data_IF_630337490690
#
_entry.id   IF_630337490690
#
_cell.length_a   1.000
_cell.length_b   1.000
_cell.length_c   1.000
_cell.angle_alpha   90.00
_cell.angle_beta   90.00
_cell.angle_gamma   90.00
#
_symmetry.space_group_name_H-M   'P 1'
#
loop_
_entity.id
_entity.type
_entity.pdbx_description
1 polymer ?
#
# COMPACT_ATOMS: atom_id res chain seq x y z
N UNK A 1 -11.22 -65.73 -54.34
CA UNK A 1 -10.06 -64.40 -54.16
C UNK A 1 -11.29 -63.77 -53.51
N UNK A 2 -10.95 -63.78 -51.88
CA UNK A 2 -11.58 -62.90 -50.90
C UNK A 2 -10.68 -61.66 -50.84
N UNK A 3 -10.97 -60.56 -50.57
CA UNK A 3 -10.64 -59.50 -50.17
C UNK A 3 -11.97 -58.51 -49.34
N UNK A 4 -11.46 -58.43 -48.14
CA UNK A 4 -12.31 -58.34 -46.85
C UNK A 4 -11.69 -55.98 -46.63
N UNK A 5 -12.46 -55.42 -46.55
CA UNK A 5 -12.09 -54.07 -46.62
C UNK A 5 -12.59 -53.78 -44.75
N UNK A 6 -11.59 -54.11 -43.85
CA UNK A 6 -11.75 -53.54 -42.95
C UNK A 6 -11.81 -52.22 -42.19
N UNK A 7 -12.95 -51.56 -42.09
CA UNK A 7 -13.18 -50.86 -41.58
C UNK A 7 -12.80 -50.29 -40.02
N UNK A 8 -12.10 -49.69 -39.47
CA UNK A 8 -11.27 -49.41 -38.52
C UNK A 8 -12.17 -48.03 -37.57
N UNK A 9 -12.97 -48.36 -36.94
CA UNK A 9 -13.60 -47.47 -36.33
C UNK A 9 -12.57 -46.76 -35.35
N UNK A 10 -11.98 -45.49 -35.51
CA UNK A 10 -11.62 -44.96 -34.45
C UNK A 10 -12.54 -44.36 -33.26
N UNK A 11 -12.71 -44.52 -32.03
CA UNK A 11 -12.88 -44.04 -31.13
C UNK A 11 -12.53 -43.02 -30.17
N UNK A 12 -12.82 -41.87 -30.26
CA UNK A 12 -12.43 -40.42 -29.78
C UNK A 12 -13.19 -40.14 -28.11
N UNK A 13 -12.07 -40.41 -27.56
CA UNK A 13 -12.57 -40.45 -25.82
C UNK A 13 -12.03 -39.32 -25.59
N UNK A 14 -13.27 -38.45 -25.20
CA UNK A 14 -13.35 -37.17 -24.93
C UNK A 14 -13.04 -37.03 -23.50
N UNK A 15 -11.66 -36.46 -23.01
CA UNK A 15 -11.29 -36.14 -21.46
C UNK A 15 -12.00 -34.93 -21.62
N UNK A 16 -13.29 -34.78 -20.36
CA UNK A 16 -13.66 -33.83 -19.86
C UNK A 16 -12.91 -33.42 -18.97
N UNK A 17 -11.89 -32.78 -18.96
CA UNK A 17 -11.28 -32.15 -17.65
C UNK A 17 -12.66 -31.24 -17.03
N UNK A 18 -12.98 -31.83 -15.49
CA UNK A 18 -13.59 -30.82 -15.09
C UNK A 18 -12.67 -29.97 -14.09
N UNK A 19 -12.71 -29.08 -14.53
CA UNK A 19 -11.94 -27.44 -13.92
C UNK A 19 -12.95 -27.32 -12.80
N UNK A 20 -12.84 -27.34 -11.23
CA UNK A 20 -13.56 -27.36 -10.10
C UNK A 20 -13.02 -25.55 -10.04
N UNK A 21 -13.66 -25.07 -10.31
CA UNK A 21 -13.38 -22.94 -9.70
C UNK A 21 -12.91 -23.57 -8.79
N UNK A 22 -11.96 -22.44 -8.11
CA UNK A 22 -10.67 -22.27 -6.96
C UNK A 22 -12.00 -21.36 -6.36
N UNK A 23 -12.04 -21.64 -4.85
CA UNK A 23 -12.98 -20.49 -4.28
C UNK A 23 -12.45 -19.62 -3.84
N UNK A 24 -12.45 -18.53 -4.69
CA UNK A 24 -11.53 -17.12 -4.51
C UNK A 24 -12.11 -16.61 -3.00
N UNK A 25 -10.96 -16.93 -2.04
CA UNK A 25 -10.55 -16.16 -1.05
C UNK A 25 -10.91 -14.85 -0.97
N UNK A 26 -11.84 -14.57 0.26
CA UNK A 26 -11.86 -12.56 0.64
C UNK A 26 -11.22 -12.60 1.95
N UNK A 27 -10.47 -11.90 1.93
CA UNK A 27 -9.31 -11.10 3.31
C UNK A 27 -10.47 -9.99 3.66
N UNK A 28 -10.89 -9.95 5.23
CA UNK A 28 -11.78 -8.34 5.28
C UNK A 28 -11.07 -7.78 6.54
N UNK A 29 -9.83 -8.32 7.07
CA UNK A 29 -9.31 -8.21 8.10
C UNK A 29 -8.14 -8.67 8.57
N UNK A 30 -7.36 -8.54 9.56
CA UNK A 30 -5.95 -8.88 9.86
C UNK A 30 -4.43 -8.71 9.13
N UNK A 31 -3.93 -9.45 9.88
CA UNK A 31 -2.43 -9.26 8.99
C UNK A 31 -2.60 -9.63 7.34
N UNK A 32 -1.83 -8.84 6.73
CA UNK A 32 -1.55 -9.04 5.35
C UNK A 32 -0.27 -8.78 4.97
N UNK A 33 0.84 -9.60 4.48
CA UNK A 33 1.81 -9.45 3.35
C UNK A 33 1.25 -9.68 2.71
N UNK A 34 0.90 -8.33 1.47
CA UNK A 34 -0.11 -8.26 0.32
C UNK A 34 1.35 -8.87 -0.73
N UNK A 35 2.79 -8.43 -0.98
CA UNK A 35 3.64 -8.62 -1.46
C UNK A 35 4.62 -9.95 -0.34
N UNK A 36 4.81 -11.36 -0.27
CA UNK A 36 5.32 -11.76 0.38
C UNK A 36 6.72 -12.43 -0.85
N UNK A 37 7.63 -12.32 -0.64
CA UNK A 37 8.52 -12.95 -1.65
C UNK A 37 9.59 -14.03 -0.80
N UNK A 38 9.20 -15.16 -1.04
CA UNK A 38 9.44 -16.51 -0.90
C UNK A 38 10.97 -16.44 -1.07
N UNK A 39 11.87 -17.22 -0.33
CA UNK A 39 13.37 -17.95 -1.12
C UNK A 39 13.74 -17.85 -2.34
N UNK A 40 12.69 -18.86 -3.28
CA UNK A 40 12.65 -19.07 -4.01
C UNK A 40 11.92 -18.05 -5.29
N UNK A 41 12.13 -16.98 -4.72
CA UNK A 41 11.56 -15.74 -5.45
C UNK A 41 10.19 -16.05 -6.16
N UNK A 42 9.43 -16.64 -5.12
CA UNK A 42 7.48 -16.50 -5.81
C UNK A 42 7.46 -15.28 -4.80
N UNK A 43 6.37 -14.33 -5.95
CA UNK A 43 5.64 -13.48 -5.14
C UNK A 43 3.93 -14.02 -4.86
N UNK A 44 3.90 -13.83 -3.59
CA UNK A 44 3.07 -14.54 -2.81
C UNK A 44 1.91 -13.46 -2.35
N UNK A 45 0.82 -13.88 -1.85
CA UNK A 45 0.22 -12.93 -0.68
C UNK A 45 0.56 -14.18 0.71
N UNK A 46 0.74 -13.65 2.00
CA UNK A 46 0.48 -14.14 3.67
C UNK A 46 -0.13 -13.62 4.43
N UNK A 47 -0.90 -14.15 5.04
CA UNK A 47 -2.24 -13.79 5.92
C UNK A 47 -1.96 -14.80 7.19
N UNK A 48 -2.25 -14.39 8.33
CA UNK A 48 -2.56 -15.48 9.56
C UNK A 48 -2.70 -17.11 9.18
N UNK A 49 -3.51 -17.51 8.31
CA UNK A 49 -3.32 -18.51 8.04
C UNK A 49 -2.87 -19.46 6.64
N UNK A 50 -1.57 -18.33 6.03
CA UNK A 50 -0.14 -18.85 5.60
C UNK A 50 -0.50 -18.56 4.29
N UNK A 51 0.47 -18.67 3.21
CA UNK A 51 0.29 -18.24 1.79
C UNK A 51 -0.28 -18.94 0.70
N UNK A 52 -0.99 -18.19 0.13
CA UNK A 52 -1.91 -18.04 -0.83
C UNK A 52 -0.95 -17.54 -2.47
N UNK A 53 -1.76 -17.72 -3.09
CA UNK A 53 -1.80 -17.18 -4.69
C UNK A 53 -2.40 -16.24 -4.65
N UNK A 54 -1.82 -14.81 -4.91
CA UNK A 54 -2.53 -13.19 -5.31
C UNK A 54 -3.49 -13.39 -6.01
N UNK A 55 -3.75 -14.33 -7.27
CA UNK A 55 -5.29 -14.43 -8.17
C UNK A 55 -6.12 -15.17 -7.29
N UNK A 56 -5.70 -15.92 -6.43
CA UNK A 56 -6.78 -16.51 -6.15
C UNK A 56 -7.31 -15.76 -4.26
N UNK A 57 -6.63 -14.43 -4.02
CA UNK A 57 -7.35 -13.67 -3.51
C UNK A 57 -7.97 -12.30 -3.61
N UNK A 58 -9.22 -11.70 -2.66
CA UNK A 58 -9.66 -10.63 -3.27
C UNK A 58 -9.10 -10.13 -1.51
N UNK A 59 -8.56 -8.70 -1.61
CA UNK A 59 -8.45 -7.68 -0.76
C UNK A 59 -9.21 -6.80 -0.12
N UNK A 60 -10.78 -6.99 0.81
CA UNK A 60 -11.43 -6.17 0.79
C UNK A 60 -11.12 -5.23 1.61
N UNK A 61 -11.77 -3.63 1.45
CA UNK A 61 -11.54 -3.05 2.04
C UNK A 61 -12.85 -2.03 2.43
N UNK A 62 -13.34 -2.45 3.60
CA UNK A 62 -14.97 -1.85 4.11
C UNK A 62 -15.76 -0.67 3.52
N UNK A 63 -16.67 -0.34 3.22
CA UNK A 63 -17.37 1.51 3.02
C UNK A 63 -16.77 2.22 4.67
N UNK A 64 -16.68 1.25 5.88
CA UNK A 64 -16.46 2.12 6.04
C UNK A 64 -14.95 2.27 6.79
N UNK A 65 -14.14 2.38 5.97
CA UNK A 65 -12.37 3.01 5.68
C UNK A 65 -12.42 4.25 5.24
N UNK A 66 -13.33 4.67 5.28
CA UNK A 66 -13.48 6.24 4.13
C UNK A 66 -13.11 7.23 5.41
N UNK A 67 -12.53 7.94 4.95
CA UNK A 67 -11.99 8.93 6.40
C UNK A 67 -12.10 10.30 5.35
N UNK A 68 -12.50 11.54 5.45
CA UNK A 68 -12.57 12.65 5.39
C UNK A 68 -11.50 13.16 5.57
N UNK A 69 -11.07 13.42 6.76
CA UNK A 69 -9.53 13.43 7.42
C UNK A 69 -8.16 13.18 6.07
N UNK A 70 -7.82 12.87 5.79
CA UNK A 70 -6.53 12.39 4.66
C UNK A 70 -6.84 13.36 3.77
N UNK A 71 -7.56 14.51 3.94
CA UNK A 71 -7.72 15.97 3.11
C UNK A 71 -7.04 16.48 3.61
N UNK A 72 -6.48 15.95 4.85
CA UNK A 72 -5.42 17.46 5.47
C UNK A 72 -3.93 16.97 5.03
N UNK A 73 -3.61 15.90 4.31
CA UNK A 73 -2.20 15.40 3.92
C UNK A 73 -1.94 14.81 2.35
N UNK A 74 -3.60 14.61 1.93
CA UNK A 74 -3.31 13.94 0.49
C UNK A 74 -4.46 14.93 0.22
N UNK A 75 -4.79 16.13 0.20
CA UNK A 75 -5.60 17.07 -0.44
C UNK A 75 -6.95 16.22 -1.09
N UNK A 76 -7.27 15.57 -0.74
CA UNK A 76 -8.53 14.40 -0.60
C UNK A 76 -8.96 13.37 -0.38
N UNK A 77 -10.49 13.32 0.85
CA UNK A 77 -11.15 12.32 1.30
C UNK A 77 -10.85 10.68 0.61
N UNK A 78 -10.36 9.80 1.36
CA UNK A 78 -10.19 8.37 0.88
C UNK A 78 -10.48 7.11 1.85
N UNK A 79 -10.35 5.72 1.63
CA UNK A 79 -10.38 4.91 1.75
C UNK A 79 -9.33 4.32 2.83
N UNK A 80 -8.93 4.45 3.98
CA UNK A 80 -7.81 4.67 4.50
C UNK A 80 -7.29 3.65 5.20
N UNK A 81 -6.42 3.13 5.23
CA UNK A 81 -5.45 1.66 5.61
C UNK A 81 -4.31 2.38 6.72
N UNK A 82 -4.52 2.38 7.96
CA UNK A 82 -3.48 2.91 8.66
C UNK A 82 -2.09 1.69 8.72
N UNK A 83 -0.85 2.27 8.63
CA UNK A 83 0.22 1.35 8.79
C UNK A 83 0.17 0.50 10.36
N UNK A 84 -0.41 1.50 11.22
CA UNK A 84 -0.81 0.72 12.63
C UNK A 84 -2.36 -0.12 12.67
N UNK A 85 -2.09 -1.55 13.11
CA UNK A 85 -3.04 -1.95 12.96
C UNK A 85 -4.52 -1.60 13.23
N UNK A 86 -5.47 -2.13 12.61
CA UNK A 86 -6.59 -1.04 13.17
C UNK A 86 -7.59 -2.60 13.08
N UNK A 87 -8.65 -2.52 14.16
CA UNK A 87 -9.68 -3.62 14.01
C UNK A 87 -10.60 -3.47 12.72
N UNK A 88 -11.15 -4.92 12.52
CA UNK A 88 -12.07 -4.49 11.04
C UNK A 88 -11.54 -4.06 10.05
N UNK A 89 -10.24 -3.49 9.98
CA UNK A 89 -9.66 -3.45 8.60
C UNK A 89 -8.64 -4.40 8.07
N UNK A 90 -8.48 -4.91 7.10
CA UNK A 90 -6.67 -5.79 6.81
C UNK A 90 -5.95 -4.50 6.88
N UNK A 91 -4.63 -5.33 6.97
CA UNK A 91 -3.47 -4.30 7.51
C UNK A 91 -2.35 -4.98 6.56
N UNK A 92 -2.57 -4.21 5.36
CA UNK A 92 -2.01 -4.56 4.23
C UNK A 92 0.11 -3.83 4.44
N UNK A 93 1.29 -4.86 3.77
CA UNK A 93 2.29 -4.61 3.79
C UNK A 93 3.14 -5.42 2.62
N UNK A 94 4.44 -5.73 2.75
CA UNK A 94 5.16 -6.49 2.39
C UNK A 94 5.95 -7.29 3.37
N UNK A 95 6.46 -8.35 3.25
CA UNK A 95 7.47 -8.96 3.50
C UNK A 95 8.46 -9.79 2.60
N UNK A 96 10.07 -9.41 3.02
CA UNK A 96 11.08 -9.61 1.89
C UNK A 96 11.90 -10.20 2.70
N UNK A 97 11.71 -10.89 4.10
CA UNK A 97 12.99 -11.49 5.18
C UNK A 97 13.21 -12.85 4.31
N UNK A 98 12.28 -13.98 3.83
CA UNK A 98 12.24 -14.98 3.56
C UNK A 98 13.42 -14.79 2.23
N UNK A 99 13.29 -13.91 1.00
CA UNK A 99 14.05 -13.92 -0.22
C UNK A 99 15.90 -13.56 0.43
N UNK A 100 15.98 -13.25 1.60
CA UNK A 100 17.32 -12.98 1.85
C UNK A 100 18.66 -12.07 0.99
N UNK A 101 17.31 -11.06 -0.17
CA UNK A 101 18.29 -10.35 -0.36
C UNK A 101 18.07 -9.36 -0.88
N UNK A 102 18.35 -8.06 -1.32
CA UNK A 102 17.44 -6.76 -1.44
C UNK A 102 16.77 -6.67 -2.43
N UNK A 103 15.81 -6.14 -3.05
CA UNK A 103 15.07 -6.24 -4.15
C UNK A 103 14.18 -4.86 -4.14
N UNK A 104 13.39 -5.15 -5.73
CA UNK A 104 12.63 -3.49 -5.60
C UNK A 104 11.28 -4.91 -6.32
N UNK A 105 10.34 -3.97 -5.63
CA UNK A 105 8.68 -4.22 -6.35
C UNK A 105 8.43 -3.49 -6.90
N UNK A 106 8.14 -4.13 -8.58
CA UNK A 106 7.55 -3.21 -9.69
C UNK A 106 6.05 -3.34 -10.26
N UNK A 107 5.61 -2.20 -10.04
CA UNK A 107 4.03 -2.15 -10.52
C UNK A 107 4.13 -2.03 -11.32
N UNK A 108 3.76 -3.11 -12.52
CA UNK A 108 3.81 -2.57 -14.47
C UNK A 108 2.38 -1.79 -14.14
N UNK A 109 1.40 -2.37 -13.97
CA UNK A 109 -0.20 -1.94 -13.90
C UNK A 109 -0.60 -2.09 -13.33
N UNK A 110 -1.09 -0.71 -12.62
CA UNK A 110 -2.13 -0.20 -11.82
C UNK A 110 -3.30 0.36 -11.71
N UNK A 111 -4.53 -0.22 -12.17
CA UNK A 111 -5.70 0.23 -12.60
C UNK A 111 -6.87 0.19 -11.88
N UNK A 112 -7.78 1.05 -11.56
CA UNK A 112 -8.88 1.33 -11.00
C UNK A 112 -9.74 2.32 -11.08
N UNK A 113 -10.70 2.97 -10.02
CA UNK A 113 -11.62 4.06 -10.35
C UNK A 113 -10.81 5.41 -10.00
N UNK A 114 -10.04 5.84 -9.54
CA UNK A 114 -9.06 6.49 -8.57
C UNK A 114 -7.65 6.17 -8.39
N UNK A 115 -6.96 7.40 -7.58
CA UNK A 115 -5.87 7.13 -7.40
C UNK A 115 -5.46 6.38 -6.18
N UNK A 116 -4.36 5.65 -6.28
CA UNK A 116 -3.62 4.88 -4.95
C UNK A 116 -2.53 5.58 -4.42
N UNK A 117 -2.69 6.09 -2.75
CA UNK A 117 -1.65 6.27 -2.12
C UNK A 117 -1.18 5.48 -1.30
N UNK A 118 0.59 5.37 -1.04
CA UNK A 118 1.14 4.32 -0.33
C UNK A 118 2.41 5.41 -0.18
N UNK A 119 2.47 5.21 1.44
CA UNK A 119 3.13 6.29 2.41
C UNK A 119 3.15 5.75 3.95
N UNK A 120 4.37 6.29 4.24
CA UNK A 120 4.43 5.91 5.94
C UNK A 120 4.50 7.38 6.67
N UNK A 121 4.22 7.12 7.95
CA UNK A 121 3.97 8.19 8.46
C UNK A 121 5.03 9.07 9.18
N UNK A 122 4.84 9.94 8.34
CA UNK A 122 6.32 11.18 8.37
C UNK A 122 6.61 11.98 9.89
N UNK A 123 7.77 13.10 9.86
CA UNK A 123 7.70 13.71 11.39
C UNK A 123 6.53 14.45 11.51
N UNK A 124 6.39 15.23 12.66
CA UNK A 124 5.30 15.88 12.81
C UNK A 124 4.24 15.78 12.29
N UNK A 125 3.44 14.39 12.41
CA UNK A 125 2.70 14.19 11.82
C UNK A 125 2.18 14.35 10.01
N UNK A 126 3.16 14.66 9.16
CA UNK A 126 3.46 14.60 7.79
C UNK A 126 3.31 13.08 7.37
N UNK A 127 3.23 13.57 6.32
CA UNK A 127 3.70 11.75 5.12
C UNK A 127 4.84 12.02 4.71
N UNK A 128 5.28 10.40 4.94
CA UNK A 128 7.10 9.90 3.87
C UNK A 128 5.92 9.09 2.62
N UNK A 129 7.14 9.63 1.83
CA UNK A 129 6.98 8.81 0.52
C UNK A 129 7.26 7.31 0.41
N UNK A 130 6.68 6.15 0.50
CA UNK A 130 7.70 4.65 0.24
C UNK A 130 8.14 4.38 -1.20
N UNK A 131 7.56 5.10 -2.14
CA UNK A 131 7.87 4.69 -3.48
C UNK A 131 9.13 5.25 -4.05
N UNK A 132 9.97 4.51 -4.92
CA UNK A 132 10.80 4.89 -5.56
C UNK A 132 11.12 6.43 -5.91
N UNK A 133 11.76 7.33 -6.03
CA UNK A 133 11.37 8.77 -6.71
C UNK A 133 10.76 9.56 -5.56
N UNK A 134 10.29 8.99 -4.56
CA UNK A 134 9.72 10.14 -3.64
C UNK A 134 8.14 10.67 -3.71
N UNK A 135 7.50 9.81 -4.72
CA UNK A 135 5.86 9.87 -5.02
C UNK A 135 5.24 9.53 -3.99
N UNK A 136 4.27 9.93 -3.49
CA UNK A 136 3.22 8.86 -2.28
C UNK A 136 2.17 8.75 -3.89
N UNK A 137 2.01 8.63 -4.29
CA UNK A 137 0.42 7.95 -5.80
C UNK A 137 1.25 6.90 -6.10
N UNK A 138 0.79 5.72 -6.28
CA UNK A 138 1.18 4.71 -6.96
C UNK A 138 0.03 4.59 -7.58
N UNK A 139 1.32 4.07 -9.03
CA UNK A 139 0.48 4.66 -10.37
C UNK A 139 1.41 3.32 -11.00
N UNK A 140 0.76 3.07 -12.29
CA UNK A 140 2.08 2.10 -13.55
C UNK A 140 3.39 2.84 -13.58
N UNK A 141 4.32 1.62 -13.44
CA UNK A 141 5.42 2.03 -13.52
C UNK A 141 6.29 2.34 -12.24
N UNK A 142 5.64 2.60 -10.97
CA UNK A 142 5.96 2.68 -9.66
C UNK A 142 6.56 1.94 -9.28
N UNK A 143 7.54 1.74 -8.16
CA UNK A 143 8.12 0.96 -7.60
C UNK A 143 8.78 1.26 -6.12
N UNK A 144 8.43 -0.14 -5.31
CA UNK A 144 9.08 -0.01 -3.41
C UNK A 144 10.40 -0.65 -3.89
N UNK A 145 11.73 0.01 -2.80
CA UNK A 145 12.74 0.08 -3.10
C UNK A 145 13.23 -0.60 -1.67
N UNK A 146 13.29 -2.33 -1.76
CA UNK A 146 13.52 -2.89 -0.47
C UNK A 146 15.05 -2.96 -0.29
N UNK A 147 16.09 -2.28 0.02
CA UNK A 147 17.61 -2.33 0.33
C UNK A 147 17.97 -3.65 1.25
N UNK A 148 17.52 -3.78 1.89
CA UNK A 148 17.66 -5.33 2.72
C UNK A 148 16.43 -6.20 2.83
N UNK A 149 16.45 -7.41 3.67
CA UNK A 149 14.69 -8.06 3.51
C UNK A 149 14.32 -7.20 4.72
N UNK A 150 13.10 -7.14 4.97
CA UNK A 150 12.62 -6.71 5.85
C UNK A 150 10.92 -6.90 5.81
N UNK A 151 10.26 -6.73 6.83
CA UNK A 151 8.99 -6.52 6.84
C UNK A 151 8.54 -5.78 7.17
N UNK A 152 7.23 -4.68 6.48
CA UNK A 152 6.73 -3.59 6.26
C UNK A 152 5.27 -3.23 6.37
N UNK A 153 4.52 -2.73 7.24
CA UNK A 153 3.62 -2.14 6.89
C UNK A 153 3.50 -0.78 6.72
N UNK A 154 2.44 -0.43 6.08
CA UNK A 154 2.58 1.41 5.74
C UNK A 154 1.06 1.28 5.29
N UNK A 155 0.72 3.26 5.39
CA UNK A 155 -0.22 3.61 5.17
C UNK A 155 -0.59 3.20 3.40
N UNK A 156 -2.09 3.11 3.22
CA UNK A 156 -2.65 3.06 2.03
C UNK A 156 -3.77 3.97 2.00
N UNK A 157 -4.24 4.43 1.22
CA UNK A 157 -5.56 5.77 0.85
C UNK A 157 -5.62 5.34 -0.57
N UNK A 158 -7.10 5.05 -1.03
CA UNK A 158 -7.82 4.84 -2.38
C UNK A 158 -8.87 5.77 -2.36
N UNK A 159 -8.40 6.78 -3.27
CA UNK A 159 -9.79 7.58 -3.48
C UNK A 159 -11.09 7.47 -3.82
N UNK A 160 -11.11 6.30 -4.32
CA UNK A 160 -12.64 5.87 -5.08
C UNK A 160 -13.10 4.34 -4.46
N UNK A 161 -14.64 4.42 -4.78
CA UNK A 161 -14.48 3.02 -3.95
C UNK A 161 -15.08 2.15 -5.69
N UNK A 162 -14.83 0.84 -5.74
CA UNK A 162 -14.50 -0.37 -6.73
C UNK A 162 -13.52 -0.80 -6.67
N UNK A 163 -13.19 -1.67 -8.02
CA UNK A 163 -12.39 -2.71 -8.05
C UNK A 163 -11.08 -1.85 -8.77
N UNK A 164 -9.67 -2.88 -7.99
CA UNK A 164 -8.30 -1.88 -8.19
C UNK A 164 -8.15 -3.43 -8.47
N UNK A 165 -6.54 -3.00 -9.35
CA UNK A 165 -6.11 -4.23 -9.94
C UNK A 165 -4.37 -3.65 -9.80
N UNK A 166 -3.41 -4.54 -9.57
CA UNK A 166 -2.00 -4.53 -9.46
C UNK A 166 -1.48 -5.73 -10.16
N UNK A 167 -0.26 -5.26 -11.01
CA UNK A 167 0.34 -6.12 -11.48
C UNK A 167 1.72 -6.33 -11.17
N UNK A 168 2.15 -6.71 -10.24
CA UNK A 168 3.31 -6.64 -9.80
C UNK A 168 4.34 -7.96 -9.95
N UNK A 169 5.54 -7.57 -9.78
CA UNK A 169 6.74 -8.76 -9.90
C UNK A 169 7.70 -7.92 -9.19
N UNK A 170 8.54 -9.08 -8.46
CA UNK A 170 9.79 -8.73 -7.46
C UNK A 170 11.18 -8.70 -8.32
N UNK A 171 11.84 -7.98 -8.20
CA UNK A 171 13.09 -8.02 -8.94
C UNK A 171 14.38 -8.08 -7.67
N UNK A 172 15.06 -9.27 -7.53
CA UNK A 172 16.33 -9.38 -6.83
C UNK A 172 17.23 -8.39 -7.40
N UNK A 173 18.03 -7.81 -6.16
CA UNK A 173 19.32 -7.36 -6.99
C UNK A 173 20.78 -7.97 -7.22
N UNK A 174 20.52 -9.34 -6.98
CA UNK A 174 21.28 -10.23 -7.62
C UNK A 174 20.59 -11.08 -9.15
N UNK A 175 19.81 -10.27 -9.99
CA UNK A 175 19.45 -10.51 -10.87
C UNK A 175 17.90 -11.66 -11.01
N UNK A 176 17.54 -11.94 -10.28
CA UNK A 176 16.34 -12.85 -10.17
C UNK A 176 14.67 -12.24 -10.08
N UNK A 177 14.61 -12.77 -10.93
CA UNK A 177 13.06 -11.91 -10.82
C UNK A 177 11.66 -13.38 -10.62
N UNK A 178 10.91 -12.76 -9.87
CA UNK A 178 9.56 -13.74 -9.90
C UNK A 178 8.89 -13.32 -11.54
N UNK A 179 7.98 -14.20 -10.79
CA UNK A 179 6.60 -13.89 -12.01
C UNK A 179 5.61 -12.58 -12.15
N UNK A 180 5.08 -11.93 -12.89
CA UNK A 180 4.32 -11.11 -12.69
C UNK A 180 2.79 -12.10 -12.14
N UNK A 181 2.18 -11.18 -11.26
CA UNK A 181 1.66 -11.63 -10.08
C UNK A 181 0.40 -10.63 -10.02
N UNK A 182 -0.98 -10.37 -10.31
CA UNK A 182 -1.95 -9.57 -10.31
C UNK A 182 -2.84 -9.83 -8.99
N UNK A 183 -2.71 -8.58 -8.43
CA UNK A 183 -3.49 -8.22 -7.01
C UNK A 183 -4.97 -7.48 -7.12
N UNK A 184 -5.55 -8.27 -6.64
CA UNK A 184 -7.20 -8.02 -6.55
C UNK A 184 -7.46 -7.03 -4.95
N UNK A 185 -8.38 -6.18 -5.30
CA UNK A 185 -8.89 -4.68 -4.59
C UNK A 185 -9.99 -4.31 -4.45
N UNK A 186 -11.02 -4.75 -3.55
CA UNK A 186 -12.07 -4.45 -3.56
C UNK A 186 -12.31 -3.24 -2.57
N UNK A 187 -12.58 -2.28 -3.14
CA UNK A 187 -12.69 -0.88 -2.19
C UNK A 187 -14.26 -0.51 -2.01
N UNK A 188 -14.83 0.02 -0.72
CA UNK A 188 -16.01 0.06 -0.43
C UNK A 188 -16.80 -1.33 -0.72
N UNK A 189 -17.90 -0.77 -0.51
CA UNK A 189 -19.22 -1.54 -0.89
C UNK A 189 -19.27 -1.61 -2.66
N UNK A 190 -19.01 -2.68 -2.78
CA UNK A 190 -18.63 -3.02 -4.42
C UNK A 190 -19.64 -2.82 -5.83
N UNK A 191 -20.71 -2.11 -5.24
CA UNK A 191 -21.34 -1.45 -6.43
C UNK A 191 -20.82 -0.12 -6.54
N UNK A 192 -20.01 -0.60 -8.03
CA UNK A 192 -19.67 0.66 -8.77
C UNK A 192 -20.73 0.88 -9.60
N UNK A 193 -21.76 1.01 -8.92
CA UNK A 193 -22.68 2.07 -9.93
C UNK A 193 -22.44 3.88 -9.95
N UNK A 194 -21.82 3.87 -10.86
CA UNK A 194 -22.16 5.13 -11.84
C UNK A 194 -23.03 5.70 -11.07
N UNK A 195 -23.29 6.53 -9.82
CA UNK A 195 -24.13 7.92 -9.97
C UNK A 195 -22.92 9.11 -10.54
N UNK A 196 -22.57 9.22 -11.87
CA UNK A 196 -22.48 9.64 -12.48
C UNK A 196 -23.89 11.22 -11.76
N UNK A 197 -23.72 12.05 -10.24
CA UNK A 197 -24.53 13.13 -10.86
C UNK A 197 -24.15 14.01 -11.86
N UNK A 198 -24.94 13.50 -13.11
CA UNK A 198 -25.58 14.13 -14.32
C UNK A 198 -26.11 15.71 -14.11
N UNK A 199 -24.94 16.71 -13.62
CA UNK A 199 -25.68 18.41 -13.64
C UNK A 199 -25.70 18.66 -15.05
N UNK A 200 -27.00 18.17 -15.61
CA UNK A 200 -27.82 18.57 -16.66
C UNK A 200 -28.05 19.86 -16.49
N UNK A 201 -26.93 21.14 -17.58
CA UNK A 201 -27.51 22.21 -17.31
C UNK A 201 -28.93 22.74 -17.73
N UNK A 202 -29.50 23.06 -17.47
CA UNK A 202 -30.94 23.14 -17.30
C UNK A 202 -30.75 24.44 -17.79
N UNK A 203 -30.62 24.63 -19.53
CA UNK A 203 -30.70 25.51 -20.23
C UNK A 203 -32.23 26.74 -20.28
N UNK A 204 -32.09 27.60 -19.67
CA UNK A 204 -33.08 28.38 -19.28
C UNK A 204 -32.12 29.63 -20.18
N UNK A 205 -32.62 30.08 -21.36
CA UNK A 205 -32.25 31.13 -22.17
C UNK A 205 -33.11 32.72 -21.19
N UNK A 206 -32.20 33.55 -21.31
CA UNK A 206 -32.96 35.29 -21.11
C UNK A 206 -33.55 35.84 -21.86
N UNK A 207 -34.35 36.95 -21.64
CA UNK A 207 -33.69 38.06 -22.00
C UNK A 207 -33.41 39.67 -20.34
N UNK A 208 -32.55 39.42 -21.53
CA UNK A 208 -32.30 41.09 -20.63
C UNK A 208 -32.97 42.49 -20.26
N UNK A 209 -33.18 43.08 -19.65
CA UNK A 209 -32.27 44.68 -19.31
C UNK A 209 -32.27 45.60 -18.39
N UNK A 210 -31.54 46.00 -18.94
CA UNK A 210 -31.22 47.45 -18.00
C UNK A 210 -31.26 47.81 -16.66
N UNK A 211 -30.52 48.29 -15.34
CA UNK A 211 -30.00 49.45 -15.06
C UNK A 211 -29.03 49.35 -14.16
N UNK A 212 -27.89 50.82 -14.77
CA UNK A 212 -27.09 51.44 -13.58
C UNK A 212 -27.68 52.70 -12.49
N UNK A 213 -27.85 53.04 -11.54
CA UNK A 213 -26.80 54.51 -11.11
C UNK A 213 -25.15 54.07 -10.06
N UNK A 214 -24.28 54.15 -10.68
CA UNK A 214 -23.64 55.50 -9.97
C UNK A 214 -23.25 55.92 -8.69
N UNK A 215 -22.26 55.92 -7.77
CA UNK A 215 -21.40 56.47 -6.97
C UNK A 215 -21.74 57.53 -5.79
N UNK A 216 -20.93 57.74 -5.00
CA UNK A 216 -20.64 58.61 -4.23
C UNK A 216 -19.56 57.43 -3.17
N UNK A 217 -18.60 57.56 -3.27
CA UNK A 217 -17.60 58.59 -2.45
C UNK A 217 -17.31 59.32 -1.05
N UNK A 218 -16.52 58.32 -0.30
CA UNK A 218 -16.23 58.87 0.52
C UNK A 218 -14.45 58.64 1.26
N UNK A 219 -13.93 59.71 1.55
CA UNK A 219 -12.02 59.81 1.29
C UNK A 219 -11.56 59.48 2.73
N UNK A 220 -10.46 59.12 2.98
CA UNK A 220 -9.06 59.87 3.50
C UNK A 220 -7.90 58.68 3.35
N UNK A 221 -6.91 59.90 2.72
CA UNK A 221 -5.71 59.85 3.45
C UNK A 221 -5.19 59.15 4.65
N UNK A 222 -4.06 58.72 4.51
CA UNK A 222 -2.58 58.85 4.38
C UNK A 222 -1.41 58.21 4.98
N UNK A 223 -0.24 57.62 4.41
CA UNK A 223 0.99 57.83 4.56
C UNK A 223 1.32 56.98 5.06
N UNK A 224 2.83 55.93 4.90
CA UNK A 224 3.50 55.92 5.16
C UNK A 224 4.40 56.34 6.09
N UNK A 225 5.19 56.08 6.63
CA UNK A 225 6.94 56.35 6.32
C UNK A 225 7.42 55.01 6.88
N UNK A 226 8.98 54.89 6.06
CA UNK A 226 10.00 54.10 5.96
C UNK A 226 11.20 55.03 7.62
N UNK A 227 11.83 54.62 8.36
CA UNK A 227 13.46 54.82 8.48
C UNK A 227 13.39 53.99 9.82
N UNK A 228 14.23 53.00 10.23
CA UNK A 228 15.61 52.64 9.99
C UNK A 228 16.20 53.51 11.10
N UNK A 229 16.41 53.07 12.58
CA UNK A 229 17.63 53.20 12.73
C UNK A 229 18.57 51.96 13.74
N UNK A 230 19.88 51.53 13.48
CA UNK A 230 21.21 50.98 13.87
C UNK A 230 20.96 50.95 15.32
N UNK A 231 22.11 50.10 16.06
CA UNK A 231 22.90 49.58 17.51
C UNK A 231 22.76 48.63 17.65
N UNK A 232 24.28 47.77 16.77
CA UNK A 232 25.38 47.43 17.07
C UNK A 232 26.18 47.56 18.27
N UNK A 233 26.75 46.29 18.49
CA UNK A 233 27.83 46.09 19.55
C UNK A 233 28.22 44.66 18.60
N UNK A 234 29.95 45.22 18.43
CA UNK A 234 30.68 44.06 17.77
C UNK A 234 32.02 43.42 18.84
N UNK A 235 33.11 42.81 18.39
CA UNK A 235 32.99 41.83 17.87
C UNK A 235 34.03 40.39 18.63
N UNK A 236 34.29 39.28 17.93
CA UNK A 236 35.17 38.45 18.46
C UNK A 236 35.76 37.43 17.51
N UNK A 237 36.35 37.25 17.09
CA UNK A 237 37.37 36.70 15.94
C UNK A 237 37.16 35.03 15.70
N UNK A 238 37.55 34.63 14.42
CA UNK A 238 37.42 33.50 14.22
C UNK A 238 38.66 32.54 15.06
N UNK A 239 38.84 31.27 14.46
CA UNK A 239 38.88 30.75 12.93
C UNK A 239 38.52 29.34 12.77
N UNK A 240 37.79 29.14 11.28
CA UNK A 240 37.37 28.06 11.07
C UNK A 240 38.42 26.98 11.11
N UNK A 241 37.61 25.72 11.58
CA UNK A 241 38.58 24.31 12.03
C UNK A 241 37.34 23.18 11.84
N UNK A 242 37.73 22.57 10.59
CA UNK A 242 37.10 21.19 10.39
C UNK A 242 37.17 19.81 11.26
N UNK A 243 36.08 19.62 11.44
CA UNK A 243 36.32 17.91 11.71
C UNK A 243 35.02 16.99 11.25
N UNK A 244 35.48 15.94 10.25
CA UNK A 244 36.20 14.76 10.66
C UNK A 244 36.43 14.38 11.83
N UNK A 245 35.50 13.39 12.31
CA UNK A 245 35.27 12.05 12.85
C UNK A 245 34.54 10.99 12.10
N UNK A 246 35.52 10.26 11.13
CA UNK A 246 35.19 8.91 10.68
C UNK A 246 34.94 7.84 12.30
N UNK A 247 34.75 6.79 11.54
CA UNK A 247 33.31 6.14 11.66
C UNK A 247 33.80 5.38 13.19
N UNK A 248 33.14 5.32 14.84
CA UNK A 248 33.48 4.45 15.75
C UNK A 248 32.69 3.13 15.20
N UNK A 249 33.66 2.10 15.18
CA UNK A 249 33.06 0.88 15.06
C UNK A 249 32.98 0.92 16.64
N UNK A 250 31.49 0.23 16.89
CA UNK A 250 31.23 -0.37 18.24
C UNK A 250 29.92 -1.41 17.91
N UNK A 251 30.74 -2.63 17.93
CA UNK A 251 30.10 -4.19 18.37
C UNK A 251 29.40 -3.74 19.65
N UNK A 252 28.42 -4.89 18.98
CA UNK A 252 27.40 -5.60 20.35
C UNK A 252 26.05 -5.04 20.81
N UNK A 253 25.08 -6.28 20.26
CA UNK A 253 24.18 -7.10 19.52
C UNK A 253 22.78 -6.17 20.79
N UNK A 254 21.71 -5.56 20.40
CA UNK A 254 20.44 -5.27 21.36
C UNK A 254 19.12 -6.27 20.79
N UNK A 255 19.23 -7.40 21.16
CA UNK A 255 18.36 -8.26 20.72
C UNK A 255 17.29 -7.92 21.70
N UNK A 256 16.38 -7.65 21.13
CA UNK A 256 14.96 -7.27 22.46
C UNK A 256 14.23 -8.95 22.21
N UNK A 257 13.95 -9.84 22.77
CA UNK A 257 13.28 -10.91 22.88
C UNK A 257 12.11 -11.22 23.59
N UNK A 258 11.05 -10.89 23.31
CA UNK A 258 10.00 -10.98 23.65
C UNK A 258 9.83 -11.88 24.80
N UNK A 259 9.89 -11.98 25.99
CA UNK A 259 9.12 -13.10 27.16
C UNK A 259 8.01 -13.71 26.74
N UNK A 260 7.42 -14.77 26.27
CA UNK A 260 6.67 -15.92 26.24
C UNK A 260 6.84 -17.11 27.51
N UNK A 261 5.59 -16.48 28.60
CA UNK A 261 5.69 -17.21 29.35
C UNK A 261 4.65 -19.04 29.37
N UNK A 262 5.17 -19.60 29.44
CA UNK A 262 5.11 -21.43 29.40
C UNK A 262 5.64 -21.64 31.37
N UNK A 263 4.31 -22.03 31.80
CA UNK A 263 4.68 -22.98 32.98
C UNK A 263 4.41 -24.63 32.46
N UNK A 264 5.43 -25.19 32.75
CA UNK A 264 5.34 -26.63 32.30
C UNK A 264 5.46 -27.37 33.91
N UNK A 265 4.64 -27.44 34.40
CA UNK A 265 4.75 -28.65 35.50
C UNK A 265 5.15 -29.53 35.63
N UNK A 266 6.40 -30.28 35.57
CA UNK A 266 6.63 -31.96 36.13
C UNK A 266 6.73 -32.14 37.27
N UNK A 267 5.98 -32.91 38.02
CA UNK A 267 5.78 -33.42 39.22
C UNK A 267 6.19 -34.71 39.01
N UNK A 268 7.10 -35.74 39.24
CA UNK A 268 7.70 -36.62 39.64
C UNK A 268 7.72 -37.18 40.96
N UNK A 269 6.59 -38.05 41.39
CA UNK A 269 6.96 -39.19 42.29
C UNK A 269 6.28 -40.52 42.69
N UNK A 270 7.31 -41.39 42.22
CA UNK A 270 7.42 -42.46 42.98
C UNK A 270 6.01 -43.82 42.57
N UNK A 271 7.02 -44.54 42.28
CA UNK A 271 6.71 -46.16 42.28
C UNK A 271 6.16 -46.82 43.80
N UNK A 272 5.30 -47.42 44.07
CA UNK A 272 4.98 -48.29 44.85
C UNK A 272 4.38 -49.44 44.54
N UNK A 273 4.77 -51.24 44.72
CA UNK A 273 4.52 -52.52 44.33
C UNK A 273 4.01 -53.07 45.05
N UNK A 274 2.80 -53.94 45.15
CA UNK A 274 2.48 -55.15 45.77
C UNK A 274 1.19 -55.15 46.95
N UNK A 275 0.89 -56.29 47.37
CA UNK A 275 0.57 -57.72 46.49
C UNK A 275 0.06 -57.88 45.54
#
# INVERSE_FOLDING_TARGET
MLRHLAATVLTLLAVVFSCTPATALTLTDGHIDAFYVTSDMQLMLENDDGLHQPEDVTLSIPASAYREETAQFLGVGAYFLPQAQSQGLIWPGWDTTESGTPLRLVFHEVSGPGTVYLFSQGTFGGVDPLLAGGALELASGSEINQDHPAHVHANWAFTEAGTYRMTVQAVAADGRESREATYTWQVGDGNSSATSESHAPTNVAAPATMATPTAEQHTTTSTSPVASNASQSTPSTAPKALASTGPTQLTGPLALLGLGLTVLGCGVLTSVRRP
#
